data_IF_822876552202
#
_entry.id   IF_822876552202
#
_cell.length_a   1.000
_cell.length_b   1.000
_cell.length_c   1.000
_cell.angle_alpha   90.00
_cell.angle_beta   90.00
_cell.angle_gamma   90.00
#
_symmetry.space_group_name_H-M   'P 1'
#
loop_
_entity.id
_entity.type
_entity.pdbx_description
1 polymer ?
#
# COMPACT_ATOMS: atom_id res chain seq x y z
N UNK A 1 -20.46 2.52 13.14
CA UNK A 1 -19.96 3.58 13.79
C UNK A 1 -19.57 4.62 12.72
N UNK A 2 -18.23 4.15 11.88
CA UNK A 2 -17.49 5.09 11.04
C UNK A 2 -18.63 5.72 10.21
N UNK A 3 -19.67 4.95 9.17
CA UNK A 3 -20.41 5.74 8.83
C UNK A 3 -21.77 6.48 8.99
N UNK A 4 -21.62 6.36 10.21
CA UNK A 4 -22.88 7.48 11.05
C UNK A 4 -22.05 8.86 11.56
N UNK A 5 -20.54 8.83 11.40
CA UNK A 5 -19.71 9.80 12.07
C UNK A 5 -19.59 10.50 10.61
N UNK A 6 -19.40 10.19 9.71
CA UNK A 6 -19.17 10.18 8.48
C UNK A 6 -20.68 11.16 7.66
N UNK A 7 -21.51 10.57 8.23
CA UNK A 7 -22.62 11.24 7.74
C UNK A 7 -23.04 12.49 8.49
N UNK A 8 -22.91 12.62 9.74
CA UNK A 8 -22.80 13.93 10.62
C UNK A 8 -22.45 14.52 9.97
N UNK A 9 -21.17 14.43 9.90
CA UNK A 9 -19.91 15.36 8.81
C UNK A 9 -20.17 15.79 7.49
N UNK A 10 -21.16 15.04 7.22
CA UNK A 10 -21.87 15.66 5.46
C UNK A 10 -22.83 16.71 5.76
N UNK A 11 -23.45 16.46 7.30
CA UNK A 11 -24.35 17.52 7.51
C UNK A 11 -23.91 18.56 8.11
N UNK A 12 -23.04 18.51 8.41
CA UNK A 12 -22.16 19.92 9.54
C UNK A 12 -21.74 20.61 8.95
N UNK A 13 -20.72 20.03 7.35
CA UNK A 13 -20.70 20.87 6.38
C UNK A 13 -21.27 21.25 5.16
N UNK A 14 -22.31 20.55 5.11
CA UNK A 14 -23.64 21.00 4.25
C UNK A 14 -22.83 20.49 2.80
N UNK A 15 -22.28 19.47 3.05
CA UNK A 15 -21.50 18.99 1.44
C UNK A 15 -21.70 17.51 1.63
N UNK A 16 -21.45 16.76 0.65
CA UNK A 16 -21.73 14.65 0.39
C UNK A 16 -20.20 15.27 0.34
N UNK A 17 -19.44 14.06 0.83
CA UNK A 17 -18.37 13.32 1.20
C UNK A 17 -18.13 12.21 0.19
N UNK A 18 -18.84 11.49 0.08
CA UNK A 18 -19.07 10.14 -0.47
C UNK A 18 -19.93 10.50 -1.61
N UNK A 19 -19.64 9.95 -2.75
CA UNK A 19 -20.98 9.14 -3.72
C UNK A 19 -21.40 7.55 -3.72
N UNK A 20 -22.54 7.71 -2.71
CA UNK A 20 -23.13 6.20 -2.45
C UNK A 20 -23.84 5.39 -3.53
N UNK A 21 -23.98 6.21 -4.65
CA UNK A 21 -24.44 5.99 -5.70
C UNK A 21 -24.19 4.62 -6.80
N UNK A 22 -22.59 4.64 -6.66
CA UNK A 22 -21.78 4.08 -7.01
C UNK A 22 -21.01 2.52 -5.75
N UNK A 23 -20.78 1.86 -6.84
CA UNK A 23 -20.05 1.12 -5.61
C UNK A 23 -18.69 0.24 -6.71
N UNK A 24 -17.58 0.32 -5.86
CA UNK A 24 -17.43 1.03 -4.11
C UNK A 24 -17.41 2.12 -4.30
N UNK A 25 -17.48 3.07 -3.10
CA UNK A 25 -18.75 3.88 -2.91
C UNK A 25 -17.01 5.12 -3.03
N UNK A 26 -17.18 5.99 -3.95
CA UNK A 26 -16.43 7.05 -4.60
C UNK A 26 -16.31 8.51 -3.61
N UNK A 27 -15.37 9.10 -3.57
CA UNK A 27 -15.01 10.02 -2.81
C UNK A 27 -15.67 11.54 -3.52
N UNK A 28 -16.20 12.05 -3.04
CA UNK A 28 -16.21 13.61 -3.93
C UNK A 28 -14.88 14.47 -3.87
N UNK A 29 -15.35 15.50 -5.15
CA UNK A 29 -13.91 16.75 -4.58
C UNK A 29 -13.91 17.16 -3.47
N UNK A 30 -15.27 17.58 -2.81
CA UNK A 30 -15.21 17.62 -1.14
C UNK A 30 -14.56 16.23 -0.09
N UNK A 31 -14.96 15.35 -0.57
CA UNK A 31 -14.65 14.28 0.25
C UNK A 31 -13.03 14.13 0.12
N UNK A 32 -12.66 14.21 -1.28
CA UNK A 32 -10.93 14.32 -1.49
C UNK A 32 -10.23 15.42 -0.77
N UNK A 33 -10.79 16.57 -0.99
CA UNK A 33 -10.13 18.05 0.01
C UNK A 33 -10.19 17.78 1.30
N UNK A 34 -11.05 17.31 2.12
CA UNK A 34 -11.26 16.73 3.42
C UNK A 34 -9.97 15.92 4.12
N UNK A 35 -10.45 15.00 3.17
CA UNK A 35 -9.38 13.62 3.22
C UNK A 35 -7.73 14.17 3.09
N UNK A 36 -7.36 15.01 2.40
CA UNK A 36 -5.81 15.89 2.06
C UNK A 36 -5.74 16.47 3.55
N UNK A 37 -6.60 17.27 3.88
CA UNK A 37 -6.72 17.80 5.26
C UNK A 37 -6.46 17.29 6.46
N UNK A 38 -7.48 16.39 6.79
CA UNK A 38 -7.15 15.44 7.92
C UNK A 38 -5.92 14.37 7.89
N UNK A 39 -5.27 13.98 6.60
CA UNK A 39 -4.26 13.64 6.41
C UNK A 39 -3.53 14.18 7.19
N UNK A 40 -3.34 15.35 6.69
CA UNK A 40 -1.92 16.71 6.96
C UNK A 40 -2.40 17.19 8.51
N UNK A 41 -3.66 16.93 9.31
CA UNK A 41 -4.04 17.29 10.23
C UNK A 41 -3.35 15.73 11.38
N UNK A 42 -3.56 14.84 10.97
CA UNK A 42 -3.17 13.87 11.26
C UNK A 42 -1.30 13.67 11.61
N UNK A 43 -1.03 13.95 10.44
CA UNK A 43 0.67 13.97 10.03
C UNK A 43 1.34 14.90 11.29
N UNK A 44 0.31 16.22 11.35
CA UNK A 44 0.94 17.32 12.58
C UNK A 44 0.86 16.71 13.80
N UNK A 45 -0.03 15.84 13.86
CA UNK A 45 -0.46 15.58 15.58
C UNK A 45 0.39 14.84 15.81
N UNK A 46 0.99 13.15 14.43
CA UNK A 46 1.82 12.58 15.00
C UNK A 46 2.92 13.03 15.11
N UNK A 47 3.63 14.31 14.53
CA UNK A 47 5.02 14.91 14.77
C UNK A 47 4.74 15.56 15.88
N UNK A 48 3.77 16.40 16.48
CA UNK A 48 3.80 16.96 17.71
C UNK A 48 4.08 15.95 19.00
N UNK A 49 3.21 14.65 18.72
CA UNK A 49 3.44 13.55 19.59
C UNK A 49 4.71 13.19 19.75
N UNK A 50 5.41 12.92 18.57
CA UNK A 50 7.09 12.88 18.43
C UNK A 50 7.90 13.74 19.24
N UNK A 51 7.37 15.07 19.16
CA UNK A 51 8.58 15.84 19.28
C UNK A 51 7.90 16.22 21.09
N UNK A 52 7.30 15.50 21.68
CA UNK A 52 6.67 15.58 23.02
C UNK A 52 7.55 14.26 23.66
N UNK A 53 7.31 13.19 23.36
CA UNK A 53 8.07 11.86 23.11
C UNK A 53 9.84 12.22 23.29
N UNK A 54 10.48 12.91 22.02
CA UNK A 54 11.47 12.96 22.00
C UNK A 54 12.09 13.55 23.49
N UNK A 55 11.53 14.32 23.72
CA UNK A 55 12.15 14.98 25.02
C UNK A 55 12.16 13.76 26.38
N UNK A 56 11.60 12.52 26.11
CA UNK A 56 11.76 11.50 27.26
C UNK A 56 12.72 10.24 26.46
N UNK A 57 13.36 9.87 25.34
CA UNK A 57 14.20 9.39 24.96
C UNK A 57 15.15 9.73 23.38
N UNK A 58 16.25 10.17 23.19
CA UNK A 58 16.88 10.02 22.07
C UNK A 58 16.52 9.03 21.19
N UNK A 59 15.12 8.90 20.34
CA UNK A 59 15.19 7.50 19.38
C UNK A 59 16.24 7.77 18.12
N UNK A 60 17.52 6.99 18.88
CA UNK A 60 18.61 6.86 17.52
C UNK A 60 18.85 5.28 17.23
N UNK A 61 19.31 5.22 16.19
CA UNK A 61 19.31 3.95 16.13
C UNK A 61 19.19 3.72 14.15
N UNK A 62 19.31 2.36 13.76
CA UNK A 62 19.60 1.69 12.35
C UNK A 62 18.18 0.67 12.42
N UNK A 63 16.98 1.22 11.37
CA UNK A 63 15.86 0.31 11.10
C UNK A 63 16.27 -0.20 9.74
N UNK A 64 16.47 -1.89 9.98
CA UNK A 64 16.79 -2.47 8.56
C UNK A 64 15.38 -2.83 7.98
N UNK A 65 14.91 -2.27 6.92
CA UNK A 65 13.74 -2.79 6.17
C UNK A 65 14.09 -3.87 5.09
N UNK A 66 13.75 -4.73 5.02
CA UNK A 66 13.46 -5.50 3.75
C UNK A 66 12.42 -5.46 2.96
N UNK A 67 12.59 -5.00 1.72
CA UNK A 67 11.41 -4.82 0.82
C UNK A 67 11.37 -5.22 -1.25
N UNK A 68 10.38 -6.14 -1.54
CA UNK A 68 10.22 -6.21 -2.64
C UNK A 68 10.52 -5.00 -3.39
N UNK A 69 10.97 -5.35 -4.65
CA UNK A 69 11.36 -4.96 -5.85
C UNK A 69 10.16 -3.18 -5.94
N UNK A 70 9.32 -3.98 -6.47
CA UNK A 70 8.12 -3.05 -7.14
C UNK A 70 7.64 -2.02 -6.07
N UNK A 71 7.62 -2.43 -4.14
CA UNK A 71 7.14 -1.56 -3.56
C UNK A 71 8.04 -0.51 -3.65
N UNK A 72 9.84 -1.45 -3.27
CA UNK A 72 10.89 -0.35 -2.45
C UNK A 72 11.10 0.57 -3.83
N UNK A 73 10.94 -0.11 -5.26
CA UNK A 73 11.13 1.60 -6.47
C UNK A 73 10.40 2.61 -6.16
N UNK A 74 9.01 2.28 -5.79
CA UNK A 74 8.06 3.18 -6.08
C UNK A 74 7.56 4.19 -4.78
N UNK A 75 7.33 3.76 -3.81
CA UNK A 75 7.18 4.27 -2.60
C UNK A 75 7.76 4.64 -1.38
N UNK A 76 8.95 3.72 -1.50
CA UNK A 76 9.87 3.60 0.23
C UNK A 76 10.81 5.27 0.35
N UNK A 77 10.77 5.40 -1.21
CA UNK A 77 11.65 6.79 -1.29
C UNK A 77 10.77 7.78 -0.75
N UNK A 78 9.64 8.16 -0.94
CA UNK A 78 8.35 8.91 0.14
C UNK A 78 8.69 8.60 1.56
N UNK A 79 8.29 7.78 1.80
CA UNK A 79 8.25 6.93 3.02
C UNK A 79 9.74 7.42 3.95
N UNK A 80 10.82 6.99 3.49
CA UNK A 80 12.13 7.06 4.14
C UNK A 80 12.33 8.81 4.48
N UNK A 81 11.92 9.97 3.50
CA UNK A 81 12.68 11.37 3.61
C UNK A 81 11.30 11.63 4.77
N UNK A 82 10.04 11.01 4.58
CA UNK A 82 8.90 11.14 5.75
C UNK A 82 9.64 11.04 7.28
N UNK A 83 10.08 10.13 7.05
CA UNK A 83 10.42 9.05 8.38
C UNK A 83 12.19 10.30 8.67
N UNK A 84 12.64 10.73 7.64
CA UNK A 84 13.78 11.08 8.15
C UNK A 84 14.03 12.55 9.10
N UNK A 85 12.35 13.24 8.36
CA UNK A 85 12.33 14.50 8.95
C UNK A 85 11.94 14.34 10.27
N UNK A 86 10.95 13.32 10.60
CA UNK A 86 10.39 12.86 11.76
C UNK A 86 11.42 12.70 12.64
N UNK A 87 12.08 11.82 12.68
CA UNK A 87 13.53 11.72 13.32
C UNK A 87 15.02 11.56 12.95
N UNK A 88 15.41 12.51 12.93
CA UNK A 88 17.01 12.55 12.58
C UNK A 88 18.16 11.94 13.08
N UNK A 89 17.79 11.45 13.97
CA UNK A 89 18.63 10.64 14.76
C UNK A 89 18.57 8.71 14.63
N UNK A 90 17.68 8.43 13.71
CA UNK A 90 17.14 7.31 13.15
C UNK A 90 17.48 6.84 11.68
N UNK A 91 18.10 6.01 10.70
CA UNK A 91 18.74 5.54 9.80
C UNK A 91 17.81 4.38 9.45
N UNK A 92 17.17 4.78 8.06
CA UNK A 92 16.50 3.37 7.67
C UNK A 92 17.40 2.47 7.06
N UNK A 93 17.80 1.46 6.39
CA UNK A 93 18.68 0.86 5.69
C UNK A 93 17.37 -0.42 4.94
N UNK A 94 17.46 0.15 3.65
CA UNK A 94 16.73 -0.85 2.68
C UNK A 94 17.61 -1.98 2.28
N UNK A 95 16.80 -2.72 2.30
CA UNK A 95 17.49 -4.47 1.24
C UNK A 95 16.57 -4.39 0.44
N UNK A 96 16.88 -4.38 -0.49
CA UNK A 96 15.68 -4.74 -1.85
C UNK A 96 15.93 -6.24 -2.23
N UNK A 97 14.98 -7.24 -1.79
CA UNK A 97 15.27 -8.39 -1.82
C UNK A 97 13.87 -9.65 -2.83
N UNK A 98 14.36 -10.73 -2.92
CA UNK A 98 12.89 -11.45 -3.83
C UNK A 98 11.83 -11.85 -2.10
N UNK A 99 10.39 -11.94 -2.55
CA UNK A 99 9.53 -12.17 -1.32
C UNK A 99 9.50 -13.33 -0.44
N UNK A 100 10.48 -13.79 -0.41
CA UNK A 100 10.71 -15.49 -0.13
C UNK A 100 11.70 -14.70 0.93
N UNK A 101 12.67 -14.04 0.42
CA UNK A 101 14.03 -13.78 1.32
C UNK A 101 13.52 -12.48 1.93
N UNK A 102 13.06 -11.37 1.59
CA UNK A 102 12.12 -11.12 2.60
C UNK A 102 11.68 -11.48 3.91
N UNK A 103 10.85 -12.28 3.93
CA UNK A 103 10.62 -13.18 5.23
C UNK A 103 11.64 -13.80 5.81
N UNK A 104 12.62 -14.47 5.15
CA UNK A 104 13.34 -15.34 5.88
C UNK A 104 14.18 -14.24 6.54
N UNK A 105 14.99 -13.09 6.22
CA UNK A 105 15.40 -11.77 6.42
C UNK A 105 14.90 -11.53 7.88
N UNK A 106 13.56 -11.16 8.09
CA UNK A 106 12.95 -11.11 9.57
C UNK A 106 12.88 -12.04 10.32
N UNK A 107 13.07 -13.45 9.76
CA UNK A 107 13.10 -14.52 10.49
C UNK A 107 14.57 -14.18 11.52
N UNK A 108 15.31 -14.35 10.97
CA UNK A 108 16.97 -14.57 11.16
C UNK A 108 17.35 -13.22 11.08
N UNK A 109 16.71 -12.00 12.17
CA UNK A 109 17.23 -11.12 12.53
C UNK A 109 18.20 -10.08 11.56
N UNK A 110 17.77 -10.53 10.31
CA UNK A 110 18.60 -9.26 9.48
C UNK A 110 18.16 -8.41 8.93
N UNK A 111 16.54 -8.18 9.32
CA UNK A 111 15.51 -7.15 8.88
C UNK A 111 14.49 -7.54 10.44
N UNK A 112 14.49 -6.08 10.23
CA UNK A 112 13.01 -5.40 11.73
C UNK A 112 12.26 -5.63 10.98
N UNK A 113 11.82 -5.04 9.64
CA UNK A 113 10.65 -4.85 9.07
C UNK A 113 10.78 -5.84 7.56
N UNK A 114 9.75 -6.36 7.30
CA UNK A 114 9.53 -6.92 5.75
C UNK A 114 8.61 -6.09 5.11
N UNK A 115 8.45 -5.84 3.95
CA UNK A 115 7.13 -5.16 3.46
C UNK A 115 7.12 -5.71 1.73
N UNK A 116 6.40 -7.04 1.79
CA UNK A 116 5.99 -7.40 0.43
C UNK A 116 4.19 -7.51 0.27
N UNK A 117 3.85 -8.17 -1.00
CA UNK A 117 2.99 -8.51 -1.47
C UNK A 117 2.80 -9.99 -0.60
N UNK A 118 1.13 -9.91 -0.40
CA UNK A 118 0.86 -11.83 -0.04
C UNK A 118 1.69 -12.44 1.28
N UNK A 119 1.72 -11.63 1.98
CA UNK A 119 3.03 -12.51 3.08
C UNK A 119 1.99 -13.79 3.04
N UNK A 120 2.47 -14.96 3.51
CA UNK A 120 2.37 -15.95 4.17
C UNK A 120 2.18 -16.14 5.54
N UNK A 121 1.16 -16.34 6.28
CA UNK A 121 0.98 -16.37 7.50
C UNK A 121 1.86 -16.78 8.26
N UNK A 122 3.33 -16.65 9.58
CA UNK A 122 3.88 -17.34 10.02
C UNK A 122 3.74 -16.77 11.59
N UNK A 123 3.63 -18.14 12.47
CA UNK A 123 3.43 -18.12 14.10
C UNK A 123 4.31 -16.79 14.98
N UNK A 124 5.88 -16.88 14.23
CA UNK A 124 6.55 -15.76 14.81
C UNK A 124 6.75 -14.29 14.27
N UNK A 125 5.78 -14.15 13.27
CA UNK A 125 5.51 -12.99 12.57
C UNK A 125 4.32 -12.28 12.68
N UNK A 126 4.28 -10.83 13.38
CA UNK A 126 3.14 -10.20 13.08
C UNK A 126 2.56 -9.51 11.69
N UNK A 127 1.82 -9.79 10.68
CA UNK A 127 1.51 -9.42 9.60
C UNK A 127 0.31 -8.20 10.07
N UNK A 128 0.54 -6.58 9.12
CA UNK A 128 0.30 -5.74 9.56
C UNK A 128 -0.19 -5.49 7.95
N UNK A 129 -1.47 -5.20 7.54
CA UNK A 129 -1.71 -4.50 6.23
C UNK A 129 -1.56 -3.37 6.53
N UNK A 130 -1.19 -2.83 5.24
CA UNK A 130 -0.52 -1.43 4.56
C UNK A 130 -1.64 -0.67 3.62
N UNK A 131 -1.51 -1.12 2.55
CA UNK A 131 -2.41 -0.61 1.64
C UNK A 131 -2.74 -1.79 0.46
N UNK A 132 -3.98 -1.93 -0.24
CA UNK A 132 -4.18 -2.51 -1.20
C UNK A 132 -4.16 -1.96 -2.84
N UNK A 133 -3.27 -2.82 -3.89
CA UNK A 133 -3.29 -2.32 -4.56
C UNK A 133 -3.81 -3.01 -5.84
N UNK A 134 -4.47 -2.20 -6.74
CA UNK A 134 -5.44 -3.52 -7.69
C UNK A 134 -4.06 -3.79 -8.60
N UNK A 135 -4.50 -5.07 -9.15
CA UNK A 135 -3.83 -5.38 -10.61
C UNK A 135 -4.34 -5.05 -11.39
N UNK A 136 -3.46 -4.51 -12.55
CA UNK A 136 -4.05 -4.38 -13.91
C UNK A 136 -3.44 -5.12 -14.95
N UNK A 137 -3.86 -5.16 -15.97
CA UNK A 137 -3.81 -5.78 -17.04
C UNK A 137 -3.21 -4.52 -17.86
N UNK A 138 -1.39 -4.38 -18.61
CA UNK A 138 -1.34 -4.00 -18.95
C UNK A 138 -0.64 -4.27 -20.34
N UNK A 139 -0.66 -4.23 -21.52
CA UNK A 139 -0.06 -4.91 -22.87
C UNK A 139 0.30 -2.80 -24.04
N UNK A 140 0.97 -3.10 -24.80
CA UNK A 140 1.39 -2.18 -25.71
C UNK A 140 0.23 -1.59 -26.46
N UNK A 141 -0.02 -0.34 -26.93
CA UNK A 141 -0.86 0.77 -26.98
C UNK A 141 -1.34 0.13 -28.69
N UNK A 142 -0.48 -0.53 -29.29
CA UNK A 142 -1.03 -1.04 -30.32
C UNK A 142 -1.55 -2.92 -30.52
N UNK A 143 -1.82 -3.52 -28.97
CA UNK A 143 -2.20 -4.11 -28.91
C UNK A 143 -3.81 -4.46 -29.11
N UNK A 144 -4.58 -4.97 -30.20
CA UNK A 144 -6.22 -5.24 -29.94
C UNK A 144 -6.84 -5.25 -29.17
N UNK A 145 -6.41 -5.57 -27.83
CA UNK A 145 -6.74 -5.20 -26.51
C UNK A 145 -6.33 -3.94 -25.89
N UNK A 146 -6.12 -3.41 -26.21
CA UNK A 146 -5.92 -1.66 -25.30
C UNK A 146 -6.82 -1.09 -25.80
N UNK A 147 -7.37 -1.08 -27.10
CA UNK A 147 -8.95 -0.62 -27.35
C UNK A 147 -10.00 -0.86 -26.66
N UNK A 148 -9.76 -2.64 -26.01
CA UNK A 148 -11.17 -2.58 -25.19
C UNK A 148 -11.84 -1.98 -23.85
N UNK A 149 -12.72 -1.59 -23.80
CA UNK A 149 -12.75 -0.69 -22.73
C UNK A 149 -12.67 -1.85 -21.07
N UNK A 150 -13.42 -3.16 -21.65
CA UNK A 150 -13.17 -4.59 -20.74
C UNK A 150 -12.75 -5.44 -20.86
N UNK A 151 -11.53 -6.11 -20.20
CA UNK A 151 -10.94 -7.01 -21.05
C UNK A 151 -11.11 -8.34 -20.11
N UNK A 152 -11.89 -9.59 -20.30
CA UNK A 152 -12.22 -10.57 -19.19
C UNK A 152 -11.10 -11.73 -20.12
N UNK A 153 -10.96 -12.89 -19.10
CA UNK A 153 -9.88 -13.61 -19.12
C UNK A 153 -10.30 -14.60 -20.10
N UNK A 154 -11.57 -14.88 -21.18
CA UNK A 154 -11.12 -15.28 -22.58
C UNK A 154 -10.82 -14.51 -23.34
N UNK A 155 -10.45 -13.29 -23.25
CA UNK A 155 -9.61 -12.06 -24.48
C UNK A 155 -8.40 -12.62 -24.35
N UNK A 156 -7.96 -13.15 -23.44
CA UNK A 156 -6.51 -13.73 -22.73
C UNK A 156 -6.00 -14.64 -23.75
N UNK A 157 -7.08 -15.80 -23.84
CA UNK A 157 -6.84 -16.84 -24.69
C UNK A 157 -5.96 -17.03 -25.61
N UNK A 158 -4.49 -17.66 -25.90
CA UNK A 158 -3.98 -17.66 -27.15
C UNK A 158 -3.23 -16.33 -27.19
N UNK A 159 -2.76 -15.52 -26.26
CA UNK A 159 -1.92 -14.30 -26.32
C UNK A 159 -0.47 -14.61 -25.31
N UNK A 160 0.56 -14.54 -25.95
CA UNK A 160 1.50 -14.54 -25.56
C UNK A 160 1.72 -13.69 -23.95
N UNK A 161 1.64 -13.74 -23.11
CA UNK A 161 1.61 -13.04 -21.53
C UNK A 161 2.69 -13.32 -20.65
N UNK A 162 3.44 -12.25 -20.48
CA UNK A 162 4.36 -12.38 -19.26
C UNK A 162 3.98 -12.30 -18.02
N UNK A 163 4.09 -13.48 -17.44
CA UNK A 163 3.34 -13.88 -15.80
C UNK A 163 4.37 -13.59 -14.90
N UNK A 164 3.80 -13.64 -13.72
CA UNK A 164 4.76 -13.42 -12.45
C UNK A 164 5.52 -15.08 -12.09
N UNK A 165 6.47 -15.30 -11.70
CA UNK A 165 7.27 -16.54 -11.04
C UNK A 165 6.19 -17.50 -10.72
N UNK A 166 6.08 -18.78 -11.27
CA UNK A 166 5.49 -19.50 -10.36
C UNK A 166 5.36 -19.65 -8.64
N UNK A 167 6.48 -19.98 -8.50
CA UNK A 167 6.31 -19.75 -6.68
C UNK A 167 5.80 -18.61 -6.04
N UNK A 168 5.59 -17.46 -6.44
CA UNK A 168 5.08 -16.54 -6.28
C UNK A 168 3.52 -16.17 -6.02
N UNK A 169 3.31 -16.37 -4.72
CA UNK A 169 1.90 -15.88 -4.04
C UNK A 169 0.91 -15.34 -4.60
N UNK A 170 1.68 -13.95 -5.46
CA UNK A 170 0.52 -13.20 -6.50
C UNK A 170 0.50 -14.13 -7.58
N UNK A 171 1.16 -15.09 -7.95
CA UNK A 171 0.30 -16.05 -9.08
C UNK A 171 -0.58 -16.86 -8.75
N UNK A 172 -0.63 -16.89 -8.26
CA UNK A 172 -1.65 -17.74 -7.48
C UNK A 172 -3.21 -17.25 -7.45
N UNK A 173 -3.14 -15.66 -6.95
CA UNK A 173 -4.28 -14.16 -7.12
C UNK A 173 -4.94 -14.07 -8.53
N UNK A 174 -3.87 -14.32 -9.72
CA UNK A 174 -4.42 -14.13 -11.15
C UNK A 174 -5.60 -15.07 -11.27
N UNK A 175 -5.61 -16.18 -10.77
CA UNK A 175 -7.03 -17.23 -10.73
C UNK A 175 -8.08 -16.42 -10.22
N UNK A 176 -7.81 -15.52 -9.47
CA UNK A 176 -9.21 -14.80 -8.84
C UNK A 176 -9.31 -13.68 -9.89
N UNK A 177 -8.88 -13.02 -10.56
CA UNK A 177 -9.13 -11.53 -11.36
C UNK A 177 -9.90 -12.28 -12.56
N UNK A 178 -9.58 -13.88 -12.69
CA UNK A 178 -10.24 -14.02 -13.84
C UNK A 178 -11.36 -15.01 -13.85
N UNK A 179 -11.73 -15.14 -12.24
CA UNK A 179 -12.86 -15.60 -11.76
C UNK A 179 -14.20 -14.60 -11.38
N UNK A 180 -13.65 -13.10 -11.40
CA UNK A 180 -14.30 -11.93 -10.56
C UNK A 180 -15.15 -11.11 -12.01
N UNK A 181 -14.89 -12.15 -12.79
CA UNK A 181 -15.21 -11.20 -14.28
C UNK A 181 -17.17 -12.04 -14.50
#
# INVERSE_FOLDING_TARGET
AASQAVRQLEVELGATLFDRTKRPFMETPEGRKLFEACQQMIEQFEKAKAEITQQRELLGGVVRVAVIYSVGLQDMGFYTQQFNSSYPQAKIRLAFLHPNEVVDSVINDEADIGILSFPTPHRSLRVIPWHDEPMVFVCHRTNPLAKRKIIVARDLAGEKFIAFEKNLAIRSEKSILVKSS
#
